data_IF_288760246026
#
_entry.id   IF_288760246026
#
_cell.length_a   1.000
_cell.length_b   1.000
_cell.length_c   1.000
_cell.angle_alpha   90.00
_cell.angle_beta   90.00
_cell.angle_gamma   90.00
#
_symmetry.space_group_name_H-M   'P 1'
#
loop_
_entity.id
_entity.type
_entity.pdbx_description
1 polymer ?
#
# COMPACT_ATOMS: atom_id res chain seq x y z
N UNK A 1 2.67 -7.11 22.25
CA UNK A 1 3.81 -7.39 21.47
C UNK A 1 3.78 -6.68 19.89
N UNK A 2 3.92 -4.94 20.07
CA UNK A 2 3.58 -3.94 19.09
C UNK A 2 5.01 -3.89 18.30
N UNK A 3 5.87 -3.52 19.13
CA UNK A 3 7.42 -3.48 18.81
C UNK A 3 7.87 -4.52 17.85
N UNK A 4 7.99 -6.00 18.66
CA UNK A 4 8.38 -7.14 18.02
C UNK A 4 7.48 -7.51 16.32
N UNK A 5 6.40 -7.74 16.85
CA UNK A 5 5.67 -7.49 15.10
C UNK A 5 6.19 -6.55 14.51
N UNK A 6 5.70 -5.12 14.61
CA UNK A 6 6.51 -4.44 13.75
C UNK A 6 8.16 -4.80 12.70
N UNK A 7 9.09 -5.05 13.99
CA UNK A 7 10.79 -4.97 13.82
C UNK A 7 10.96 -6.42 12.69
N UNK A 8 9.95 -7.62 13.36
CA UNK A 8 9.75 -8.57 12.51
C UNK A 8 9.29 -8.50 11.09
N UNK A 9 8.23 -7.99 11.11
CA UNK A 9 7.69 -7.48 9.63
C UNK A 9 8.38 -5.98 8.83
N UNK A 10 9.10 -5.54 8.97
CA UNK A 10 9.74 -4.77 8.51
C UNK A 10 11.08 -5.48 7.88
N UNK A 11 11.47 -6.03 8.45
CA UNK A 11 12.89 -6.68 8.33
C UNK A 11 12.61 -8.38 6.98
N UNK A 12 11.46 -8.76 7.43
CA UNK A 12 11.01 -9.67 6.58
C UNK A 12 10.05 -9.07 5.13
N UNK A 13 9.54 -7.76 4.90
CA UNK A 13 8.74 -7.65 3.99
C UNK A 13 8.15 -6.33 3.69
N UNK A 14 7.63 -5.53 5.22
CA UNK A 14 7.23 -4.48 5.33
C UNK A 14 7.89 -2.89 4.47
N UNK A 15 9.22 -3.22 4.51
CA UNK A 15 9.70 -1.94 3.72
C UNK A 15 9.96 -1.81 2.52
N UNK A 16 9.82 -3.03 1.95
CA UNK A 16 9.63 -3.27 0.39
C UNK A 16 8.13 -2.88 -0.25
N UNK A 17 7.24 -3.42 0.73
CA UNK A 17 5.68 -2.80 0.33
C UNK A 17 5.58 -1.50 0.58
N UNK A 18 6.43 -1.03 1.76
CA UNK A 18 6.43 0.32 1.88
C UNK A 18 6.64 1.40 1.07
N UNK A 19 7.66 0.80 0.16
CA UNK A 19 8.44 1.87 -0.80
C UNK A 19 7.84 1.76 -2.01
N UNK A 20 6.89 0.89 -1.97
CA UNK A 20 5.87 0.56 -3.31
C UNK A 20 5.07 1.29 -3.55
N UNK A 21 4.39 1.42 -2.09
CA UNK A 21 3.44 2.58 -2.44
C UNK A 21 3.78 3.63 -2.43
N UNK A 22 4.92 4.03 -1.90
CA UNK A 22 5.74 5.42 -2.12
C UNK A 22 5.86 6.09 -3.55
N UNK A 23 6.23 5.00 -4.23
CA UNK A 23 6.64 5.10 -5.56
C UNK A 23 5.43 5.31 -6.22
N UNK A 24 4.10 4.37 -5.78
CA UNK A 24 2.72 4.68 -6.70
C UNK A 24 2.51 5.70 -6.06
N UNK A 25 2.68 6.72 -4.97
CA UNK A 25 2.10 7.56 -4.70
C UNK A 25 2.72 8.79 -5.21
N UNK A 26 3.97 8.49 -5.51
CA UNK A 26 4.93 9.74 -6.67
C UNK A 26 4.32 9.72 -7.58
N UNK A 27 4.02 8.59 -8.72
CA UNK A 27 3.42 8.28 -9.65
C UNK A 27 1.81 8.96 -10.42
N UNK A 28 1.08 8.78 -8.81
CA UNK A 28 -0.04 9.41 -8.82
C UNK A 28 -0.11 10.75 -8.71
N UNK A 29 0.83 11.61 -7.77
CA UNK A 29 0.87 12.94 -7.83
C UNK A 29 1.44 13.87 -8.96
N UNK A 30 2.25 12.98 -10.01
CA UNK A 30 2.39 13.32 -10.85
C UNK A 30 1.09 14.35 -11.80
N UNK A 31 0.03 14.02 -11.77
CA UNK A 31 -1.05 14.73 -11.77
C UNK A 31 -1.31 15.58 -10.82
N UNK A 32 -2.16 16.82 -11.13
CA UNK A 32 -2.82 17.89 -10.17
C UNK A 32 -4.00 16.68 -9.56
N UNK A 33 -4.87 15.88 -10.36
CA UNK A 33 -6.38 15.57 -9.93
C UNK A 33 -5.51 14.43 -9.47
N UNK A 34 -4.37 13.49 -9.58
CA UNK A 34 -4.27 12.63 -8.69
C UNK A 34 -3.25 12.82 -7.56
N UNK A 35 -2.94 14.22 -7.00
CA UNK A 35 -2.45 14.25 -5.87
C UNK A 35 -3.18 13.81 -4.85
N UNK A 36 -4.62 14.12 -4.68
CA UNK A 36 -5.65 13.35 -3.51
C UNK A 36 -5.15 11.96 -3.28
N UNK A 37 -5.47 11.65 -4.34
CA UNK A 37 -5.20 10.16 -4.54
C UNK A 37 -3.55 9.33 -3.88
N UNK A 38 -2.73 10.30 -4.74
CA UNK A 38 -1.47 9.78 -4.18
C UNK A 38 -1.47 9.97 -2.63
N UNK A 39 -1.78 10.87 -1.71
CA UNK A 39 -1.62 10.96 -0.58
C UNK A 39 -2.54 10.31 0.54
N UNK A 40 -3.88 9.33 -0.31
CA UNK A 40 -4.03 8.33 0.58
C UNK A 40 -3.29 7.15 0.16
N UNK A 41 -2.44 6.86 -1.04
CA UNK A 41 -1.66 5.77 -1.23
C UNK A 41 -0.42 6.05 -0.43
N UNK A 42 -0.15 7.53 0.57
CA UNK A 42 1.14 7.90 1.19
C UNK A 42 0.57 7.43 2.27
N UNK A 43 -0.42 7.32 2.89
CA UNK A 43 -1.22 6.55 3.97
C UNK A 43 -0.72 5.38 4.17
N UNK A 44 -1.49 4.58 3.03
CA UNK A 44 -1.58 3.06 2.91
C UNK A 44 0.44 2.46 3.13
N UNK A 45 1.18 3.69 2.67
CA UNK A 45 2.72 3.41 3.00
C UNK A 45 3.06 3.62 4.20
N UNK A 46 2.66 4.12 5.00
CA UNK A 46 2.69 4.22 6.86
C UNK A 46 2.02 3.14 7.40
N UNK A 47 0.76 2.99 6.94
CA UNK A 47 0.16 1.52 7.57
C UNK A 47 1.02 0.59 6.91
N UNK A 48 1.36 0.52 6.07
CA UNK A 48 2.23 -1.19 5.58
C UNK A 48 3.69 -0.87 6.25
N UNK A 49 4.55 0.29 6.37
CA UNK A 49 5.47 0.11 7.54
C UNK A 49 5.23 -0.19 8.66
N UNK A 50 4.24 0.37 9.41
CA UNK A 50 4.05 0.18 11.13
C UNK A 50 2.22 -0.47 11.07
N UNK A 51 2.32 -1.66 10.38
CA UNK A 51 0.78 -2.20 10.76
C UNK A 51 0.36 -2.33 12.02
N UNK A 52 0.92 -2.27 12.94
CA UNK A 52 0.54 -3.39 14.41
C UNK A 52 0.23 -2.03 14.81
N UNK A 53 -1.43 -1.82 15.60
CA UNK A 53 -2.23 -1.13 16.43
C UNK A 53 -2.91 -0.17 15.26
N UNK A 54 -2.74 0.15 14.04
CA UNK A 54 -3.41 1.27 13.05
C UNK A 54 -4.74 -0.12 12.79
N UNK A 55 -5.54 1.29 12.42
CA UNK A 55 -6.75 0.90 11.94
C UNK A 55 -7.18 1.83 10.88
N UNK A 56 -7.47 1.05 10.30
CA UNK A 56 -8.38 1.39 8.65
C UNK A 56 -10.10 1.86 9.00
N UNK A 57 -9.65 3.30 9.32
CA UNK A 57 -11.26 3.83 9.23
C UNK A 57 -11.95 3.66 7.90
N UNK A 58 -13.06 3.22 7.57
CA UNK A 58 -13.56 3.69 6.49
C UNK A 58 -14.52 5.32 6.18
N UNK A 59 -13.97 5.87 5.65
CA UNK A 59 -14.74 6.95 5.11
C UNK A 59 -15.85 6.78 4.14
N UNK A 60 -17.34 7.68 4.17
CA UNK A 60 -18.03 7.78 3.15
C UNK A 60 -17.45 8.20 2.17
N UNK A 61 -17.29 6.40 1.16
CA UNK A 61 -16.32 6.77 -0.47
C UNK A 61 -17.51 7.79 -1.21
N UNK A 62 -16.93 8.64 -1.73
CA UNK A 62 -17.85 9.45 -2.79
C UNK A 62 -17.47 8.80 -3.86
N UNK A 63 -18.81 8.29 -4.46
CA UNK A 63 -18.99 7.54 -5.62
C UNK A 63 -19.02 9.09 -6.72
N UNK A 64 -18.69 8.60 -7.88
CA UNK A 64 -18.64 9.29 -9.24
C UNK A 64 -17.57 8.43 -10.08
N UNK A 65 -17.62 9.45 -10.96
CA UNK A 65 -16.98 9.18 -12.29
C UNK A 65 -15.56 9.64 -12.31
N UNK A 66 -14.81 10.39 -11.51
CA UNK A 66 -13.57 11.10 -11.16
C UNK A 66 -13.05 9.60 -10.80
N UNK A 67 -14.14 8.87 -9.42
CA UNK A 67 -13.48 8.03 -8.33
C UNK A 67 -13.19 6.82 -9.02
N UNK A 68 -13.76 6.54 -10.48
CA UNK A 68 -13.88 5.30 -10.77
C UNK A 68 -12.29 5.55 -12.02
N UNK A 69 -12.57 6.73 -12.95
CA UNK A 69 -11.09 6.69 -13.56
C UNK A 69 -9.68 6.76 -12.61
N UNK A 70 -9.75 7.35 -11.43
CA UNK A 70 -8.32 7.06 -10.73
C UNK A 70 -8.37 5.53 -10.27
N UNK A 71 -9.55 4.82 -9.49
CA UNK A 71 -9.05 3.63 -9.18
C UNK A 71 -8.51 2.58 -10.40
N UNK A 72 -9.16 2.84 -11.75
CA UNK A 72 -8.73 2.51 -13.21
C UNK A 72 -7.02 3.04 -13.04
N UNK A 73 -6.60 4.18 -12.84
CA UNK A 73 -4.84 4.49 -12.68
C UNK A 73 -4.09 3.93 -11.56
N UNK A 74 -5.18 3.69 -10.29
CA UNK A 74 -4.14 3.28 -9.67
C UNK A 74 -4.10 2.23 -9.42
N UNK A 75 -4.94 1.00 -10.16
CA UNK A 75 -4.95 -0.56 -10.23
C UNK A 75 -3.59 -0.23 -11.22
N UNK A 76 -3.29 0.26 -12.34
CA UNK A 76 -1.99 0.01 -12.81
C UNK A 76 -1.09 0.03 -12.36
N UNK A 77 -0.81 1.21 -11.47
CA UNK A 77 0.58 2.04 -10.73
C UNK A 77 1.03 1.82 -9.68
N UNK A 78 -0.27 1.09 -8.64
CA UNK A 78 0.24 0.42 -7.56
C UNK A 78 -0.78 -0.84 -7.35
N UNK A 79 -2.05 -0.84 -7.34
CA UNK A 79 -2.89 -1.81 -7.11
C UNK A 79 -2.05 -3.62 -7.75
N UNK A 80 -2.01 -3.57 -8.47
CA UNK A 80 -1.36 -4.98 -9.31
C UNK A 80 0.22 -4.85 -9.22
N UNK A 81 1.36 -4.27 -9.22
CA UNK A 81 2.36 -4.49 -8.90
C UNK A 81 2.59 -4.65 -7.43
N UNK A 82 1.62 -3.92 -6.53
CA UNK A 82 1.74 -4.39 -5.22
C UNK A 82 1.25 -5.45 -4.72
N UNK A 83 0.37 -5.92 -5.00
CA UNK A 83 -0.57 -7.31 -4.90
C UNK A 83 0.53 -8.50 -5.27
N UNK A 84 1.66 -8.00 -6.63
CA UNK A 84 2.21 -9.52 -7.19
C UNK A 84 3.16 -9.53 -5.98
N UNK A 85 3.44 -8.01 -5.37
CA UNK A 85 4.53 -8.38 -4.00
C UNK A 85 4.28 -8.93 -2.82
N UNK A 86 3.48 -8.61 -2.85
CA UNK A 86 2.34 -9.17 -1.58
C UNK A 86 2.24 -10.77 -1.85
N UNK A 87 2.09 -11.17 -2.68
CA UNK A 87 1.99 -12.53 -3.69
C UNK A 87 3.60 -13.68 -3.68
N UNK A 88 4.41 -12.41 -4.24
CA UNK A 88 5.59 -13.50 -4.26
C UNK A 88 6.27 -13.63 -2.76
N UNK A 89 5.70 -12.50 -1.41
CA UNK A 89 6.43 -12.60 -0.52
C UNK A 89 5.51 -13.60 0.50
N UNK A 90 4.26 -13.74 0.17
CA UNK A 90 3.40 -14.59 0.71
C UNK A 90 3.98 -15.90 0.62
N UNK A 91 4.23 -16.31 -0.92
CA UNK A 91 4.36 -17.87 -1.42
C UNK A 91 6.43 -17.62 -0.68
N UNK A 92 7.01 -16.72 -0.82
CA UNK A 92 8.69 -17.02 -0.20
C UNK A 92 8.53 -17.65 1.23
N UNK A 93 8.07 -16.63 1.79
CA UNK A 93 7.88 -17.18 3.34
C UNK A 93 6.89 -18.50 3.43
N UNK A 94 5.81 -18.39 2.98
CA UNK A 94 5.23 -19.88 2.83
C UNK A 94 6.28 -21.05 2.81
N UNK A 95 7.16 -21.20 2.15
CA UNK A 95 8.18 -22.28 1.57
C UNK A 95 9.35 -22.03 2.66
N UNK A 96 9.75 -20.90 3.17
CA UNK A 96 10.98 -20.67 4.13
C UNK A 96 11.01 -20.66 5.48
N UNK A 97 9.70 -20.70 6.03
CA UNK A 97 9.44 -20.57 7.66
C UNK A 97 8.27 -21.36 7.71
N UNK A 98 7.15 -22.17 7.38
CA UNK A 98 6.96 -23.24 7.23
C UNK A 98 8.05 -24.73 6.61
#
# INVERSE_FOLDING_TARGET
>A
MKTLGNVIWIVFGGIFIAIEYVIASIGLMITIIGIPFGLQSLKLAEMALLPFDKKAVSNKTTSGCLALIMNVIWFFIGGLPIALTHMFFGVLFYITII
#
